data_IF_696899121604
#
_entry.id   IF_696899121604
#
_cell.length_a   1.000
_cell.length_b   1.000
_cell.length_c   1.000
_cell.angle_alpha   90.00
_cell.angle_beta   90.00
_cell.angle_gamma   90.00
#
_symmetry.space_group_name_H-M   'P 1'
#
loop_
_entity.id
_entity.type
_entity.pdbx_description
1 polymer ?
#
# COMPACT_ATOMS: atom_id res chain seq x y z
N UNK A 1 6.58 23.28 1.20
CA UNK A 1 6.61 23.45 -0.02
C UNK A 1 5.55 21.81 -0.51
N UNK A 2 4.60 22.51 -1.59
CA UNK A 2 3.36 21.32 -1.25
C UNK A 2 3.58 21.02 -2.50
N UNK A 3 4.00 20.11 -2.77
CA UNK A 3 4.04 19.26 -4.22
C UNK A 3 2.80 19.23 -4.72
N UNK A 4 2.42 18.67 -5.77
CA UNK A 4 0.88 19.45 -6.70
C UNK A 4 1.22 17.38 -6.80
N UNK A 5 0.65 16.99 -6.26
CA UNK A 5 0.04 15.26 -6.47
C UNK A 5 -0.76 15.07 -7.98
N UNK A 6 -0.13 14.31 -8.65
CA UNK A 6 -1.09 13.74 -9.57
C UNK A 6 -2.60 13.33 -9.16
N UNK A 7 -3.71 13.47 -9.97
CA UNK A 7 -5.24 12.94 -9.55
C UNK A 7 -5.16 11.34 -9.43
N UNK A 8 -5.90 11.36 -8.16
CA UNK A 8 -6.00 9.64 -8.26
C UNK A 8 -5.99 8.61 -9.28
N UNK A 9 -6.55 8.71 -10.37
CA UNK A 9 -6.93 8.43 -11.49
C UNK A 9 -5.95 7.83 -11.82
N UNK A 10 -4.49 8.95 -12.24
CA UNK A 10 -2.89 8.97 -12.85
C UNK A 10 -2.66 7.75 -11.87
N UNK A 11 -2.54 7.16 -10.62
CA UNK A 11 -2.60 5.89 -9.76
C UNK A 11 -3.12 4.60 -10.52
N UNK A 12 -4.49 4.77 -11.25
CA UNK A 12 -5.20 3.41 -11.43
C UNK A 12 -4.44 2.90 -12.89
N UNK A 13 -3.12 2.87 -13.41
CA UNK A 13 -2.73 2.18 -14.41
C UNK A 13 -2.70 0.54 -14.26
N UNK A 14 -2.17 -0.51 -14.91
CA UNK A 14 -1.82 -1.30 -14.86
C UNK A 14 -1.90 -2.64 -13.51
N UNK A 15 -2.51 -2.33 -12.48
CA UNK A 15 -2.64 -3.30 -11.65
C UNK A 15 -3.53 -4.53 -11.57
N UNK A 16 -2.97 -5.63 -10.78
CA UNK A 16 -3.67 -6.75 -11.07
C UNK A 16 -4.90 -6.59 -10.39
N UNK A 17 -5.57 -5.83 -9.13
CA UNK A 17 -6.64 -5.38 -8.44
C UNK A 17 -7.62 -4.55 -8.83
N UNK A 18 -7.58 -4.07 -9.83
CA UNK A 18 -8.92 -3.32 -10.68
C UNK A 18 -9.36 -2.42 -10.09
N UNK A 19 -9.15 -2.01 -8.74
CA UNK A 19 -9.84 -0.73 -7.86
C UNK A 19 -8.90 0.89 -7.83
N UNK A 20 -9.01 1.13 -6.76
CA UNK A 20 -8.21 1.80 -6.24
C UNK A 20 -8.27 1.61 -4.79
N UNK A 21 -6.60 1.48 -4.05
CA UNK A 21 -6.31 1.55 -2.71
C UNK A 21 -7.12 2.42 -1.95
N UNK A 22 -7.84 1.81 -0.68
CA UNK A 22 -8.98 3.18 0.20
C UNK A 22 -7.22 2.82 1.22
N UNK A 23 -7.67 4.37 2.12
CA UNK A 23 -6.29 4.26 3.32
C UNK A 23 -6.74 3.09 4.60
N UNK A 24 -8.23 2.39 4.28
CA UNK A 24 -8.25 1.07 5.43
C UNK A 24 -7.82 0.48 4.93
N UNK A 25 -7.06 -0.06 3.59
CA UNK A 25 -6.93 -1.21 3.21
C UNK A 25 -5.28 -1.18 3.79
N UNK A 26 -4.47 -0.40 3.36
CA UNK A 26 -3.54 0.62 4.18
C UNK A 26 -2.65 -0.32 5.47
N UNK A 27 -4.16 0.62 6.01
CA UNK A 27 -4.36 0.52 7.85
C UNK A 27 -4.27 -0.94 8.24
N UNK A 28 -4.80 -1.51 7.75
CA UNK A 28 -5.07 -3.02 8.05
C UNK A 28 -3.70 -4.31 7.92
N UNK A 29 -3.03 -3.48 6.82
CA UNK A 29 -1.54 -3.77 7.07
C UNK A 29 -0.73 -3.79 7.63
N UNK A 30 -1.03 -2.65 8.33
CA UNK A 30 -0.26 -1.74 9.22
C UNK A 30 -0.40 -2.03 11.16
N UNK A 31 -1.72 -2.36 11.00
CA UNK A 31 -2.18 -3.23 11.88
C UNK A 31 -1.54 -4.83 11.63
N UNK A 32 -1.93 -5.63 10.72
CA UNK A 32 -0.91 -7.02 10.98
C UNK A 32 0.43 -6.93 11.53
N UNK A 33 1.48 -5.76 10.81
CA UNK A 33 2.75 -5.95 11.04
C UNK A 33 3.19 -5.19 12.54
N UNK A 34 2.04 -4.41 13.21
CA UNK A 34 2.54 -4.13 14.37
C UNK A 34 1.78 -5.21 15.39
N UNK A 35 1.22 -6.09 14.96
CA UNK A 35 0.50 -7.60 15.94
C UNK A 35 1.85 -8.27 16.61
N UNK A 36 2.02 -8.64 17.70
CA UNK A 36 3.39 -9.53 18.05
C UNK A 36 3.48 -10.97 17.26
N UNK A 37 2.50 -11.48 16.45
CA UNK A 37 2.85 -12.44 15.66
C UNK A 37 4.14 -11.93 14.90
N UNK A 38 3.55 -11.18 14.20
CA UNK A 38 4.69 -10.43 13.32
C UNK A 38 6.36 -9.44 13.81
N UNK A 39 6.33 -10.20 15.04
CA UNK A 39 7.45 -9.81 15.66
C UNK A 39 8.81 -10.45 14.90
N UNK A 40 8.90 -11.36 13.91
CA UNK A 40 10.07 -11.85 13.35
C UNK A 40 10.18 -11.50 12.08
N UNK A 41 9.51 -10.23 11.52
CA UNK A 41 9.25 -9.16 10.25
C UNK A 41 10.26 -7.72 10.98
N UNK A 42 11.62 -7.75 10.04
CA UNK A 42 12.39 -6.31 10.32
C UNK A 42 12.79 -6.50 9.29
N UNK A 43 13.34 -5.39 8.98
CA UNK A 43 14.14 -4.92 8.09
C UNK A 43 13.45 -5.33 6.37
N UNK A 44 12.44 -5.49 6.29
CA UNK A 44 11.71 -5.44 5.14
C UNK A 44 11.03 -4.98 4.64
N UNK A 45 11.14 -4.42 3.08
CA UNK A 45 9.94 -3.33 2.24
C UNK A 45 8.48 -4.27 1.94
N UNK A 46 7.43 -3.58 2.49
CA UNK A 46 6.13 -5.12 2.17
C UNK A 46 5.42 -4.26 1.11
N UNK A 47 5.17 -4.40 -0.22
CA UNK A 47 4.79 -3.54 -0.65
C UNK A 47 2.94 -3.44 -0.48
N UNK A 48 2.26 -2.01 -0.58
CA UNK A 48 0.76 -2.45 -0.50
C UNK A 48 0.32 -1.68 -1.69
N UNK A 49 0.55 -2.08 -3.17
CA UNK A 49 0.13 -1.51 -3.96
C UNK A 49 -0.76 -1.47 -4.92
N UNK A 50 -1.75 -3.03 -4.48
CA UNK A 50 -2.44 -3.52 -5.32
C UNK A 50 -1.86 -4.39 -6.21
N UNK A 51 -0.75 -4.99 -6.46
CA UNK A 51 0.11 -5.41 -7.54
C UNK A 51 0.55 -4.11 -8.95
N UNK A 52 0.74 -3.15 -8.37
CA UNK A 52 1.38 -2.09 -9.19
C UNK A 52 3.16 -2.04 -9.02
N UNK A 53 3.61 -2.94 -8.86
CA UNK A 53 4.97 -2.43 -9.41
C UNK A 53 5.15 -4.32 -9.56
N UNK A 54 4.26 -4.82 -10.11
CA UNK A 54 5.00 -6.60 -9.96
C UNK A 54 4.78 -6.56 -11.36
#
# INVERSE_FOLDING_TARGET
>A
MRSHLPSAQAFAGPRSAGWLLEPAEIARVLTFLADPDSGATTGAVVPVDGGLAL
#
